data_IF_240365971465
#
_entry.id   IF_240365971465
#
_cell.length_a   1.000
_cell.length_b   1.000
_cell.length_c   1.000
_cell.angle_alpha   90.00
_cell.angle_beta   90.00
_cell.angle_gamma   90.00
#
_symmetry.space_group_name_H-M   'P 1'
#
loop_
_entity.id
_entity.type
_entity.pdbx_description
1 polymer ?
#
# COMPACT_ATOMS: atom_id res chain seq x y z
N UNK A 1 -13.52 -16.90 21.84
CA UNK A 1 -13.30 -17.96 20.95
C UNK A 1 -11.60 -18.01 20.20
N UNK A 2 -10.76 -18.91 19.97
CA UNK A 2 -9.94 -19.26 19.38
C UNK A 2 -10.11 -19.19 17.59
N UNK A 3 -9.85 -17.86 17.13
CA UNK A 3 -10.16 -17.93 15.81
C UNK A 3 -9.23 -18.97 14.71
N UNK A 4 -9.97 -19.57 13.85
CA UNK A 4 -9.11 -20.07 13.31
C UNK A 4 -8.27 -19.66 12.11
N UNK A 5 -7.01 -19.40 11.69
CA UNK A 5 -5.91 -19.27 10.74
C UNK A 5 -6.95 -19.62 9.38
N UNK A 6 -6.87 -18.83 8.62
CA UNK A 6 -7.66 -18.79 6.81
C UNK A 6 -6.39 -18.94 6.44
N UNK A 7 -5.99 -19.74 5.47
CA UNK A 7 -4.26 -20.49 4.76
C UNK A 7 -5.14 -19.04 3.41
N UNK A 8 -6.16 -19.31 2.81
CA UNK A 8 -6.44 -18.71 1.61
C UNK A 8 -6.63 -16.81 1.70
N UNK A 9 -6.74 -16.40 2.74
CA UNK A 9 -6.53 -14.95 2.96
C UNK A 9 -4.97 -14.74 3.25
N UNK A 10 -3.85 -15.42 3.69
CA UNK A 10 -2.43 -15.48 3.68
C UNK A 10 -2.02 -15.25 2.22
N UNK A 11 -2.55 -16.61 1.62
CA UNK A 11 -1.91 -17.05 -0.36
C UNK A 11 -2.94 -16.09 -0.88
N UNK A 12 -3.92 -14.86 -0.41
CA UNK A 12 -3.97 -13.76 -1.38
C UNK A 12 -3.61 -12.40 -0.96
N UNK A 13 -2.76 -12.52 0.50
CA UNK A 13 -1.85 -11.83 0.46
C UNK A 13 -0.31 -11.50 0.17
N UNK A 14 -0.16 -12.41 0.15
CA UNK A 14 1.27 -13.11 -0.79
C UNK A 14 0.83 -12.94 -2.32
N UNK A 15 -0.20 -13.18 -3.15
CA UNK A 15 -0.29 -12.25 -4.32
C UNK A 15 -0.71 -11.21 -4.37
N UNK A 16 -0.86 -10.19 -3.43
CA UNK A 16 -1.40 -9.25 -3.56
C UNK A 16 0.24 -8.58 -3.52
N UNK A 17 1.14 -8.68 -2.74
CA UNK A 17 2.80 -8.49 -2.95
C UNK A 17 3.43 -8.88 -4.59
N UNK A 18 2.96 -10.07 -5.11
CA UNK A 18 3.65 -10.62 -5.97
C UNK A 18 2.56 -9.58 -7.16
N UNK A 19 1.40 -8.94 -6.94
CA UNK A 19 0.86 -8.37 -8.03
C UNK A 19 1.25 -6.75 -7.99
N UNK A 20 1.91 -6.25 -6.74
CA UNK A 20 2.31 -4.72 -6.49
C UNK A 20 4.11 -5.02 -7.62
N UNK A 21 4.79 -6.37 -7.10
CA UNK A 21 6.03 -6.00 -8.22
C UNK A 21 5.84 -6.07 -9.75
N UNK A 22 4.58 -6.57 -10.06
CA UNK A 22 3.96 -7.08 -11.22
C UNK A 22 4.10 -5.77 -12.56
N UNK A 23 3.17 -4.74 -11.24
CA UNK A 23 2.98 -3.44 -11.72
C UNK A 23 3.73 -2.85 -12.12
N UNK A 24 5.25 -3.12 -11.66
CA UNK A 24 6.96 -2.31 -12.04
C UNK A 24 7.57 -3.08 -12.91
N UNK A 25 7.02 -3.54 -13.40
CA UNK A 25 7.28 -4.64 -14.51
C UNK A 25 7.06 -4.32 -15.73
N UNK A 26 8.05 -4.13 -16.96
CA UNK A 26 6.77 -4.00 -18.28
C UNK A 26 5.95 -5.27 -18.61
N UNK A 27 5.20 -5.66 -17.63
CA UNK A 27 4.62 -6.38 -18.38
C UNK A 27 3.07 -6.33 -18.69
N UNK A 28 2.17 -6.70 -19.46
CA UNK A 28 1.11 -6.92 -19.20
C UNK A 28 0.43 -6.74 -18.24
N UNK A 29 -0.40 -5.55 -18.09
CA UNK A 29 -1.35 -5.85 -16.38
C UNK A 29 -2.54 -4.99 -17.77
N UNK A 30 -3.80 -5.91 -17.09
CA UNK A 30 -5.25 -5.68 -17.09
C UNK A 30 -5.76 -5.03 -16.27
N UNK A 31 -5.07 -4.67 -15.44
CA UNK A 31 -5.62 -3.94 -13.67
C UNK A 31 -4.70 -3.07 -13.82
N UNK A 32 -5.17 -1.21 -13.55
CA UNK A 32 -4.35 -0.45 -13.29
C UNK A 32 -3.98 -0.43 -11.96
N UNK A 33 -2.61 0.37 -11.15
CA UNK A 33 -2.09 0.77 -10.05
C UNK A 33 -3.37 0.98 -9.16
N UNK A 34 -4.27 2.19 -10.22
CA UNK A 34 -5.25 2.55 -8.74
C UNK A 34 -5.96 0.95 -8.08
N UNK A 35 -6.24 0.10 -8.61
CA UNK A 35 -6.68 -0.71 -7.78
C UNK A 35 -5.93 -1.85 -6.67
N UNK A 36 -4.71 -1.99 -7.71
CA UNK A 36 -3.63 -2.99 -7.12
C UNK A 36 -3.44 -2.59 -5.94
N UNK A 37 -2.54 -1.37 -5.28
CA UNK A 37 -2.09 -0.77 -4.10
C UNK A 37 -3.36 -0.42 -3.60
N UNK A 38 -4.60 -0.01 -3.58
CA UNK A 38 -5.65 0.14 -2.17
C UNK A 38 -5.79 -1.30 -2.22
N UNK A 39 -6.01 -2.50 -3.13
CA UNK A 39 -6.46 -3.90 -2.38
C UNK A 39 -5.34 -4.64 -1.53
N UNK A 40 -4.08 -4.20 -1.74
CA UNK A 40 -3.02 -4.64 -1.01
C UNK A 40 -2.74 -4.05 0.40
N UNK A 41 -3.02 -2.61 0.56
CA UNK A 41 -3.29 -1.86 1.57
C UNK A 41 -4.59 -2.38 2.14
N UNK A 42 -5.73 -2.58 1.99
CA UNK A 42 -7.14 -2.92 2.45
C UNK A 42 -6.94 -4.54 3.14
N UNK A 43 -6.42 -5.49 2.18
CA UNK A 43 -6.20 -6.40 3.03
C UNK A 43 -5.17 -6.68 4.18
N UNK A 44 -3.73 -5.69 3.65
CA UNK A 44 -2.60 -5.61 5.01
C UNK A 44 -3.35 -5.13 6.20
N UNK A 45 -4.55 -4.15 6.10
CA UNK A 45 -5.26 -4.06 7.14
C UNK A 45 -6.20 -4.80 7.91
N UNK A 46 -7.22 -5.30 7.04
CA UNK A 46 -8.18 -6.53 7.31
C UNK A 46 -7.25 -7.66 8.15
N UNK A 47 -6.19 -7.73 7.52
CA UNK A 47 -4.88 -9.26 8.42
C UNK A 47 -4.42 -8.22 9.49
N UNK A 48 -4.55 -7.17 9.95
CA UNK A 48 -3.55 -6.34 10.97
C UNK A 48 -4.75 -7.21 12.17
N UNK A 49 -3.87 -7.48 13.50
CA UNK A 49 -3.96 -7.98 14.51
C UNK A 49 -2.96 -7.78 15.51
N UNK A 50 -3.97 -7.16 16.65
CA UNK A 50 -3.62 -6.33 18.22
C UNK A 50 -2.18 -7.44 18.84
N UNK A 51 -1.11 -6.40 18.56
CA UNK A 51 -0.17 -7.38 19.58
C UNK A 51 -0.13 -6.40 20.97
N UNK A 52 -0.85 -7.11 22.08
CA UNK A 52 -0.46 -6.39 23.25
C UNK A 52 0.65 -5.25 23.50
N UNK A 53 1.86 -5.92 23.20
CA UNK A 53 3.14 -5.02 23.63
C UNK A 53 3.76 -4.41 22.15
N UNK A 54 4.08 -3.26 22.45
CA UNK A 54 4.78 -2.43 21.13
C UNK A 54 6.03 -2.88 20.71
N UNK A 55 7.27 -3.80 21.68
CA UNK A 55 8.63 -3.94 21.45
C UNK A 55 8.44 -5.48 20.54
N UNK A 56 7.66 -6.04 20.79
CA UNK A 56 7.47 -7.24 20.00
C UNK A 56 6.60 -7.35 18.63
N UNK A 57 5.57 -5.77 18.86
CA UNK A 57 5.19 -5.57 17.50
C UNK A 57 6.71 -4.86 16.82
N UNK A 58 6.98 -3.88 17.46
CA UNK A 58 8.50 -3.21 16.23
C UNK A 58 9.54 -4.07 15.53
N UNK A 59 9.60 -5.10 16.57
CA UNK A 59 11.07 -5.85 16.08
C UNK A 59 10.45 -6.90 14.88
N UNK A 60 9.29 -7.11 15.14
CA UNK A 60 8.58 -8.40 14.22
C UNK A 60 8.47 -7.16 12.93
N UNK A 61 8.00 -5.95 13.06
CA UNK A 61 7.69 -5.07 11.71
C UNK A 61 9.12 -5.17 11.03
N UNK A 62 9.93 -4.39 11.90
CA UNK A 62 11.72 -4.16 11.82
C UNK A 62 12.02 -5.15 11.05
N UNK A 63 11.98 -6.64 11.29
CA UNK A 63 12.56 -7.92 10.38
C UNK A 63 11.71 -7.98 8.76
N UNK A 64 10.43 -7.98 8.54
CA UNK A 64 9.40 -8.24 8.36
C UNK A 64 9.24 -7.41 6.90
N UNK A 65 9.47 -5.89 7.61
CA UNK A 65 9.28 -5.05 6.21
C UNK A 65 10.62 -3.96 6.14
N UNK A 66 11.18 -3.68 7.07
CA UNK A 66 11.86 -2.59 7.05
C UNK A 66 13.87 -3.53 6.38
N UNK A 67 13.35 -4.40 7.06
CA UNK A 67 14.88 -5.24 6.96
C UNK A 67 14.94 -5.80 4.86
N UNK A 68 13.76 -6.42 4.71
CA UNK A 68 14.05 -6.21 3.22
C UNK A 68 13.71 -5.34 2.57
N UNK A 69 13.04 -3.73 3.03
CA UNK A 69 13.02 -2.78 2.04
C UNK A 69 14.40 -2.15 1.85
N UNK A 70 15.24 -2.45 2.99
CA UNK A 70 16.86 -1.76 3.34
C UNK A 70 17.38 -2.59 2.37
N UNK A 71 17.29 -3.87 2.03
CA UNK A 71 18.37 -4.58 1.32
C UNK A 71 17.86 -4.33 0.06
N UNK A 72 16.54 -5.00 -0.36
CA UNK A 72 16.53 -4.03 -1.71
C UNK A 72 16.85 -2.94 -2.19
N UNK A 73 17.13 -1.67 -1.32
CA UNK A 73 17.43 -0.24 -1.95
C UNK A 73 18.53 -0.85 -1.76
N UNK A 74 19.29 -1.19 -0.86
CA UNK A 74 21.22 -1.50 -1.26
C UNK A 74 21.20 -2.21 -2.70
N UNK A 75 20.34 -3.30 -2.63
CA UNK A 75 20.74 -3.99 -3.91
C UNK A 75 20.24 -3.61 -5.04
N UNK A 76 19.64 -2.41 -5.66
CA UNK A 76 18.64 -1.17 -6.40
C UNK A 76 20.17 0.26 -6.27
N UNK A 77 20.51 0.09 -5.39
CA UNK A 77 21.72 1.27 -5.02
C UNK A 77 23.20 1.12 -6.09
N UNK A 78 23.44 -0.50 -5.01
CA UNK A 78 24.39 -0.98 -6.67
C UNK A 78 24.15 -1.42 -7.65
N UNK A 79 23.28 -1.79 -8.21
CA UNK A 79 22.80 -2.04 -9.41
C UNK A 79 22.72 -0.62 -10.64
N UNK A 80 22.33 -0.12 -10.07
CA UNK A 80 22.10 1.93 -10.24
C UNK A 80 23.63 2.24 -10.69
N UNK A 81 24.26 2.20 -9.89
CA UNK A 81 25.51 2.40 -9.78
C UNK A 81 26.57 1.67 -10.65
N UNK A 82 26.05 0.48 -10.80
CA UNK A 82 27.05 -0.39 -12.11
C UNK A 82 26.24 -0.13 -13.27
N UNK A 83 25.01 0.72 -13.62
CA UNK A 83 24.75 0.63 -15.35
C UNK A 83 25.26 2.36 -15.41
N UNK A 84 26.45 2.99 -14.56
CA UNK A 84 26.18 3.98 -14.95
C UNK A 84 25.08 5.16 -15.53
N UNK A 85 24.88 5.01 -14.49
CA UNK A 85 23.47 6.25 -14.33
C UNK A 85 23.98 7.91 -14.72
N UNK A 86 23.82 8.60 -15.29
CA UNK A 86 24.16 9.85 -15.28
C UNK A 86 23.57 10.76 -13.95
N UNK A 87 22.83 10.46 -13.72
CA UNK A 87 21.69 10.99 -12.64
C UNK A 87 21.71 10.64 -11.52
N UNK A 88 22.13 9.35 -10.90
CA UNK A 88 22.75 8.56 -10.20
C UNK A 88 23.78 8.90 -10.19
N UNK A 89 24.70 9.49 -10.68
CA UNK A 89 26.39 9.85 -10.50
C UNK A 89 26.52 10.88 -9.86
N UNK A 90 25.57 11.70 -10.34
CA UNK A 90 25.93 13.49 -9.84
C UNK A 90 25.49 13.23 -8.79
N UNK A 91 24.34 13.12 -8.29
CA UNK A 91 23.56 13.23 -7.37
C UNK A 91 24.08 12.87 -5.94
N UNK A 92 23.69 13.97 -5.01
CA UNK A 92 24.01 13.64 -3.29
C UNK A 92 24.03 12.67 -3.10
N UNK A 93 24.85 12.11 -1.83
CA UNK A 93 24.59 11.04 -1.01
C UNK A 93 23.28 10.19 -0.93
N UNK A 94 22.56 11.55 -0.09
CA UNK A 94 21.20 11.33 0.11
C UNK A 94 20.31 11.07 -1.00
N UNK A 95 20.20 11.68 -1.68
CA UNK A 95 19.43 11.73 -3.35
C UNK A 95 19.77 10.18 -4.36
N UNK A 96 20.96 9.60 -4.02
CA UNK A 96 21.26 8.58 -4.47
C UNK A 96 20.46 7.41 -3.55
N UNK A 97 20.04 7.41 -2.30
CA UNK A 97 19.44 6.83 -1.43
C UNK A 97 18.41 6.91 -1.77
N UNK A 98 17.39 7.78 -2.26
CA UNK A 98 16.35 8.17 -2.48
C UNK A 98 16.15 7.66 -3.88
N UNK A 99 17.00 7.77 -5.05
CA UNK A 99 16.71 7.15 -6.06
C UNK A 99 16.79 5.69 -6.39
N UNK A 100 17.53 5.25 -5.09
CA UNK A 100 17.72 3.86 -4.90
C UNK A 100 16.90 3.39 -4.36
N UNK A 101 15.84 3.61 -3.40
CA UNK A 101 14.71 3.24 -2.62
C UNK A 101 13.37 3.33 -4.07
N UNK A 102 13.59 4.07 -4.79
CA UNK A 102 12.80 4.44 -6.14
C UNK A 102 12.93 3.11 -6.83
N UNK A 103 13.89 3.03 -7.07
CA UNK A 103 14.49 1.44 -8.02
C UNK A 103 14.03 0.32 -7.71
N UNK A 104 14.43 0.21 -6.18
CA UNK A 104 13.74 -1.18 -5.28
C UNK A 104 12.46 -0.89 -5.06
N UNK A 105 11.36 -0.47 -5.71
CA UNK A 105 9.98 -0.71 -5.52
C UNK A 105 9.45 -0.65 -3.96
N UNK A 106 10.29 -0.69 -3.02
CA UNK A 106 9.76 -1.17 -1.70
C UNK A 106 9.07 0.27 -0.41
N UNK A 107 8.75 1.11 -1.47
CA UNK A 107 8.08 2.55 -0.79
C UNK A 107 6.79 1.99 0.02
N UNK A 108 6.12 0.94 -0.49
CA UNK A 108 5.15 0.14 0.56
C UNK A 108 5.35 -0.43 1.19
N UNK A 109 6.52 -1.36 1.32
CA UNK A 109 7.02 -1.88 2.93
C UNK A 109 7.32 -0.75 4.09
N UNK A 110 7.86 0.13 3.56
CA UNK A 110 7.78 1.45 4.74
C UNK A 110 6.35 1.85 4.88
N UNK A 111 5.98 2.33 4.15
CA UNK A 111 4.31 2.72 4.16
C UNK A 111 3.78 1.67 5.18
N UNK A 112 3.62 0.22 5.01
CA UNK A 112 3.41 -0.50 5.91
C UNK A 112 3.53 -0.67 7.32
N UNK A 113 4.80 -0.44 7.39
CA UNK A 113 5.59 -0.28 8.94
C UNK A 113 4.87 0.97 9.29
N UNK A 114 4.47 2.23 8.98
CA UNK A 114 4.77 2.95 9.43
C UNK A 114 2.70 2.87 9.53
N UNK A 115 1.63 2.52 8.86
CA UNK A 115 0.76 2.31 9.10
C UNK A 115 0.49 1.13 10.26
N UNK A 116 1.12 -0.21 10.43
CA UNK A 116 1.49 -0.87 11.95
C UNK A 116 1.59 0.08 12.57
N UNK A 117 2.72 1.20 13.05
CA UNK A 117 3.34 1.84 14.46
C UNK A 117 1.74 2.73 14.56
N UNK A 118 1.30 3.39 13.09
CA UNK A 118 0.60 4.44 13.44
C UNK A 118 -0.92 3.83 14.25
N UNK A 119 -1.61 2.11 13.94
CA UNK A 119 -2.57 1.49 14.35
C UNK A 119 -2.74 1.24 15.80
N UNK A 120 -0.90 0.90 16.29
CA UNK A 120 -1.03 0.27 17.40
C UNK A 120 -1.30 1.30 18.50
N UNK A 121 -0.74 2.54 17.73
CA UNK A 121 -1.28 3.78 18.86
C UNK A 121 -2.71 3.88 18.93
N UNK A 122 -2.94 4.15 17.74
CA UNK A 122 -4.52 4.19 17.86
C UNK A 122 -5.10 2.66 18.56
N UNK A 123 -5.04 1.95 18.20
CA UNK A 123 -5.68 1.01 19.08
C UNK A 123 -5.36 1.06 20.44
N UNK A 124 -4.00 1.37 21.03
CA UNK A 124 -3.48 1.29 22.64
C UNK A 124 -4.59 2.74 23.15
N UNK A 125 -4.72 3.74 22.24
CA UNK A 125 -5.65 4.94 22.46
C UNK A 125 -6.76 4.66 22.54
N UNK A 126 -7.65 3.32 21.73
CA UNK A 126 -8.92 3.96 21.24
C UNK A 126 -9.55 4.86 20.34
N UNK A 127 -8.58 5.68 19.44
CA UNK A 127 -8.74 6.94 19.01
C UNK A 127 -9.42 6.26 17.43
N UNK A 128 -9.98 5.33 16.82
CA UNK A 128 -10.55 4.77 15.65
C UNK A 128 -11.39 5.97 14.64
N UNK A 129 -12.27 6.46 15.71
CA UNK A 129 -13.06 7.58 14.45
C UNK A 129 -12.33 8.86 14.26
N UNK A 130 -11.39 9.40 15.04
CA UNK A 130 -10.27 10.36 14.74
C UNK A 130 -8.99 9.68 13.62
N UNK A 131 -8.67 8.68 14.13
CA UNK A 131 -7.81 8.14 12.65
C UNK A 131 -8.43 7.82 11.36
N UNK A 132 -9.87 7.66 11.10
CA UNK A 132 -10.86 7.75 9.89
C UNK A 132 -10.78 8.79 9.87
N UNK A 133 -11.85 9.75 10.28
CA UNK A 133 -11.46 11.60 9.87
C UNK A 133 -10.18 11.88 9.63
N UNK A 134 -9.16 11.51 10.11
CA UNK A 134 -8.05 11.94 9.47
C UNK A 134 -7.79 11.54 8.33
N UNK A 135 -7.37 10.14 8.16
CA UNK A 135 -7.42 9.35 6.89
C UNK A 135 -8.29 9.95 5.37
N UNK A 136 -9.49 10.51 5.93
CA UNK A 136 -10.30 10.54 4.95
C UNK A 136 -9.85 12.41 4.44
N UNK A 137 -9.51 12.79 5.78
CA UNK A 137 -8.78 14.65 5.49
C UNK A 137 -7.66 14.76 4.71
N UNK A 138 -7.01 13.94 4.85
CA UNK A 138 -5.74 14.25 3.87
C UNK A 138 -5.50 13.13 2.93
N UNK A 139 -6.08 12.17 2.67
CA UNK A 139 -6.55 11.38 1.40
C UNK A 139 -6.67 12.73 0.35
N UNK A 140 -7.27 13.65 0.26
CA UNK A 140 -7.36 14.16 -1.23
C UNK A 140 -5.68 15.47 -0.93
N UNK A 141 -4.87 15.42 -0.18
CA UNK A 141 -3.92 16.19 -0.33
C UNK A 141 -2.94 15.17 -0.57
N UNK A 142 -2.73 13.82 -0.13
CA UNK A 142 -1.84 12.86 -0.97
C UNK A 142 -2.36 12.22 -2.23
N UNK A 143 -3.60 12.60 -2.80
CA UNK A 143 -3.54 12.53 -4.05
C UNK A 143 -2.97 13.27 -4.39
N UNK A 144 -3.58 14.86 -4.47
CA UNK A 144 -2.80 16.14 -4.75
C UNK A 144 -1.12 16.12 -5.20
N UNK A 145 -0.46 15.77 -4.07
CA UNK A 145 1.09 15.35 -3.72
C UNK A 145 1.31 14.48 -4.57
N UNK A 146 0.87 13.04 -5.02
CA UNK A 146 1.07 12.02 -5.58
C UNK A 146 0.77 12.41 -7.54
N UNK A 147 -0.16 13.05 -7.92
CA UNK A 147 -0.66 13.02 -8.88
C UNK A 147 0.24 14.24 -9.77
N UNK A 148 0.86 15.06 -8.43
CA UNK A 148 2.33 16.04 -9.23
C UNK A 148 3.30 15.57 -9.33
N UNK A 149 3.88 14.19 -8.90
CA UNK A 149 4.81 13.54 -8.87
C UNK A 149 5.63 13.75 -7.58
N UNK A 150 5.30 15.10 -6.34
CA UNK A 150 5.59 15.24 -5.33
C UNK A 150 6.09 14.00 -4.50
N UNK A 151 6.84 13.05 -5.04
CA UNK A 151 7.26 12.17 -4.32
C UNK A 151 8.23 12.01 -3.31
N UNK A 152 8.61 13.08 -3.43
CA UNK A 152 10.38 13.24 -2.94
C UNK A 152 10.25 14.31 -2.08
N UNK A 153 9.33 15.01 -1.47
CA UNK A 153 8.94 16.20 -0.89
C UNK A 153 9.97 16.06 0.44
N UNK A 154 10.47 15.04 1.11
CA UNK A 154 10.91 14.19 1.76
C UNK A 154 11.89 13.21 0.93
N UNK A 155 13.27 13.51 1.42
CA UNK A 155 13.81 12.06 0.71
C UNK A 155 13.71 11.01 1.68
N UNK A 156 13.84 9.80 0.99
CA UNK A 156 14.02 8.53 1.61
C UNK A 156 12.03 8.28 2.41
N UNK A 157 11.51 9.12 2.22
CA UNK A 157 10.53 8.62 3.03
C UNK A 157 8.94 9.02 2.03
N UNK A 158 8.06 7.99 1.77
CA UNK A 158 7.21 8.22 0.80
C UNK A 158 5.86 8.95 1.11
N UNK A 159 6.01 10.12 1.82
CA UNK A 159 4.98 11.01 2.15
C UNK A 159 3.56 10.91 1.20
N UNK A 160 3.90 11.19 -0.10
CA UNK A 160 2.58 11.20 -0.88
C UNK A 160 1.92 10.01 -1.12
N UNK A 161 2.28 9.28 -0.90
CA UNK A 161 1.73 7.33 -0.88
C UNK A 161 1.15 6.96 0.38
N UNK A 162 2.10 7.66 1.96
CA UNK A 162 1.33 7.40 2.63
C UNK A 162 0.12 7.59 2.86
N UNK A 163 0.08 9.15 2.60
CA UNK A 163 -0.84 10.05 2.70
C UNK A 163 -2.25 9.15 1.89
N UNK A 164 -2.12 8.92 0.61
CA UNK A 164 -2.79 8.22 0.00
C UNK A 164 -3.27 6.98 0.32
N UNK A 165 -2.30 6.34 0.38
CA UNK A 165 -2.79 4.64 0.56
C UNK A 165 -3.37 4.48 2.46
N UNK A 166 -3.35 5.24 3.20
CA UNK A 166 -3.95 4.88 4.87
C UNK A 166 -5.20 4.63 5.09
N UNK A 167 -6.36 5.33 3.64
CA UNK A 167 -7.59 5.66 4.26
C UNK A 167 -7.88 3.71 3.64
N UNK A 168 -7.25 3.46 2.95
CA UNK A 168 -7.35 2.07 2.49
C UNK A 168 -6.77 0.90 3.52
N UNK A 169 -5.94 1.54 3.88
CA UNK A 169 -5.48 0.57 5.45
C UNK A 169 -6.30 0.60 6.75
N UNK A 170 -6.96 1.85 6.61
CA UNK A 170 -7.91 2.27 8.03
C UNK A 170 -9.15 1.22 8.02
N UNK A 171 -9.24 1.32 6.94
CA UNK A 171 -11.15 0.53 5.90
C UNK A 171 -10.92 -0.67 6.34
N UNK A 172 -9.20 -1.31 5.46
CA UNK A 172 -8.90 -2.70 6.40
C UNK A 172 -9.14 -3.24 7.19
N UNK A 173 -8.48 -2.27 8.61
CA UNK A 173 -8.43 -3.15 9.58
C UNK A 173 -10.35 -2.71 10.46
N UNK A 174 -10.00 -1.77 10.22
CA UNK A 174 -12.10 -1.35 10.49
C UNK A 174 -13.14 -2.47 10.04
N UNK A 175 -13.46 -2.34 8.99
CA UNK A 175 -14.53 -3.16 8.07
C UNK A 175 -13.75 -4.27 7.09
N UNK A 176 -12.56 -4.29 7.16
CA UNK A 176 -12.03 -5.90 6.17
C UNK A 176 -12.19 -7.01 6.46
N UNK A 177 -11.92 -7.38 8.01
CA UNK A 177 -12.57 -8.48 8.73
C UNK A 177 -13.91 -9.31 8.50
N UNK A 178 -14.90 -8.13 8.66
CA UNK A 178 -16.60 -8.31 8.37
C UNK A 178 -17.01 -8.66 6.84
N UNK A 179 -15.91 -7.92 6.15
CA UNK A 179 -15.70 -8.20 4.29
C UNK A 179 -16.00 -9.39 4.31
N UNK A 180 -14.45 -9.76 4.52
CA UNK A 180 -13.59 -11.44 4.48
C UNK A 180 -14.68 -12.32 5.26
N UNK A 181 -15.52 -11.96 6.23
CA UNK A 181 -15.95 -13.03 6.41
C UNK A 181 -17.51 -13.24 5.73
N UNK A 182 -18.32 -12.05 5.20
CA UNK A 182 -19.13 -11.89 4.17
C UNK A 182 -19.12 -12.74 3.13
N UNK A 183 -17.38 -12.88 2.81
CA UNK A 183 -17.38 -14.15 1.47
C UNK A 183 -17.49 -15.46 1.69
N UNK A 184 -17.83 -15.95 2.92
CA UNK A 184 -17.79 -17.43 3.64
C UNK A 184 -19.47 -17.56 3.52
N UNK A 185 -20.13 -16.53 3.33
CA UNK A 185 -21.18 -17.21 3.75
C UNK A 185 -22.54 -16.89 2.18
N UNK A 186 -22.95 -17.65 2.21
CA UNK A 186 -22.92 -18.40 0.50
C UNK A 186 -24.29 -17.97 0.06
N UNK A 187 -25.22 -17.39 0.61
CA UNK A 187 -26.66 -17.87 -0.36
C UNK A 187 -26.81 -15.33 -1.06
N UNK A 188 -26.53 -14.79 0.02
CA UNK A 188 -26.93 -13.46 -0.82
C UNK A 188 -25.63 -12.47 -0.74
N UNK A 189 -25.31 -12.17 0.65
CA UNK A 189 -23.96 -11.26 0.57
C UNK A 189 -22.30 -11.87 -0.33
N UNK A 190 -22.60 -13.52 -0.54
CA UNK A 190 -21.30 -13.36 -1.42
C UNK A 190 -21.38 -13.46 -3.06
N UNK A 191 -22.67 -13.38 -3.57
CA UNK A 191 -23.51 -13.31 -4.72
C UNK A 191 -23.44 -11.61 -5.02
N UNK A 192 -23.53 -10.55 -4.10
CA UNK A 192 -24.07 -9.11 -4.39
C UNK A 192 -22.50 -9.18 -4.14
N UNK A 193 -21.16 -9.48 -3.16
CA UNK A 193 -20.10 -9.05 -3.00
C UNK A 193 -19.35 -9.22 -4.68
N UNK A 194 -19.68 -9.92 -5.26
CA UNK A 194 -18.97 -10.62 -6.68
C UNK A 194 -19.72 -9.72 -7.54
N UNK A 195 -20.92 -9.45 -7.79
CA UNK A 195 -21.17 -8.66 -8.23
C UNK A 195 -21.00 -7.25 -8.29
N UNK A 196 -20.74 -6.45 -7.24
CA UNK A 196 -20.06 -5.45 -6.79
C UNK A 196 -18.43 -5.53 -7.35
N UNK A 197 -17.45 -6.47 -7.34
CA UNK A 197 -16.49 -6.18 -7.21
C UNK A 197 -16.09 -6.36 -8.79
N UNK A 198 -17.27 -7.23 -9.69
CA UNK A 198 -17.23 -7.17 -11.61
C UNK A 198 -17.64 -5.79 -11.72
N UNK A 199 -18.64 -5.18 -10.91
CA UNK A 199 -18.93 -3.70 -11.32
C UNK A 199 -18.07 -2.75 -11.10
N UNK A 200 -16.87 -2.66 -9.96
CA UNK A 200 -15.82 -2.26 -9.90
C UNK A 200 -14.68 -2.32 -10.89
N UNK A 201 -14.54 -3.30 -11.21
CA UNK A 201 -13.79 -3.66 -12.65
C UNK A 201 -13.77 -2.98 -13.32
N UNK A 202 -15.52 -3.52 -14.08
CA UNK A 202 -15.70 -3.08 -15.12
C UNK A 202 -16.05 -1.17 -15.40
N UNK A 203 -16.02 -0.53 -13.94
CA UNK A 203 -16.25 0.80 -13.55
C UNK A 203 -14.78 1.44 -14.31
N UNK A 204 -13.58 0.72 -13.32
CA UNK A 204 -12.60 0.95 -13.84
C UNK A 204 -11.85 0.63 -15.02
N UNK A 205 -12.50 0.06 -15.41
CA UNK A 205 -11.78 -0.39 -17.29
C UNK A 205 -12.68 0.91 -17.89
N UNK A 206 -14.25 1.41 -18.11
CA UNK A 206 -14.58 2.35 -18.83
C UNK A 206 -14.26 3.70 -18.42
N UNK A 207 -13.77 4.12 -17.17
CA UNK A 207 -13.46 5.29 -16.52
C UNK A 207 -12.38 5.84 -17.72
N UNK A 208 -12.05 6.41 -17.88
CA UNK A 208 -11.19 7.39 -19.05
C UNK A 208 -10.50 8.03 -18.83
N UNK A 209 -9.02 7.31 -17.72
CA UNK A 209 -8.44 7.38 -16.95
C UNK A 209 -7.36 8.68 -17.28
N UNK A 210 -7.11 8.52 -18.13
CA UNK A 210 -5.82 9.25 -19.23
C UNK A 210 -6.59 10.81 -19.65
N UNK A 211 -7.44 10.76 -19.28
CA UNK A 211 -7.94 11.91 -19.65
C UNK A 211 -9.06 13.22 -18.90
N UNK A 212 -9.11 14.42 -19.30
CA UNK A 212 -10.01 15.24 -18.94
C UNK A 212 -9.75 15.59 -17.16
N UNK A 213 -10.25 15.43 -16.38
CA UNK A 213 -10.52 15.93 -14.82
C UNK A 213 -9.50 14.60 -14.07
N UNK A 214 -10.03 12.98 -14.93
CA UNK A 214 -9.30 12.34 -14.08
C UNK A 214 -7.82 11.87 -14.38
N UNK A 215 -7.20 12.43 -15.04
CA UNK A 215 -5.84 12.33 -15.11
C UNK A 215 -4.77 13.28 -14.00
N UNK A 216 -5.94 13.81 -13.55
CA UNK A 216 -5.15 14.41 -12.21
C UNK A 216 -5.34 13.71 -11.05
N UNK A 217 -5.86 12.33 -10.96
CA UNK A 217 -6.65 11.50 -10.17
C UNK A 217 -5.02 10.91 -10.25
N UNK A 218 -4.46 10.25 -9.27
CA UNK A 218 -2.84 10.32 -9.34
C UNK A 218 -2.32 8.87 -9.65
N UNK A 219 -2.96 7.71 -10.17
CA UNK A 219 -2.71 6.38 -10.46
C UNK A 219 -2.17 6.30 -12.08
N UNK A 220 -2.19 7.46 -12.74
CA UNK A 220 -1.86 7.02 -14.08
C UNK A 220 -0.79 7.82 -14.58
N UNK A 221 -0.06 8.84 -13.66
CA UNK A 221 1.19 9.55 -13.91
C UNK A 221 2.29 8.27 -13.61
#
# INVERSE_FOLDING_TARGET
>A
MAQVRKDYIDIAKGFTILWVVWMHMELPSYLFASVQMPVFFFLSGALWSEKKELMPLLRSRLRTLLVPAVYFTILSFVLIGWRDDKDFASASFLMKLDLAQKGSITWFLVALFLFNMIQYVIDKYRLKWYYLGWAILVYPIGSYFYAKGYYTVVPLFPLAHILVFQIYFVLGVYIGRNTLNMIEYPLINGRNLVIFSIITIVLVHLIPWQTGFLKHISFFV
#
